data_IF_793553690767
#
_entry.id   IF_793553690767
#
_cell.length_a   1.000
_cell.length_b   1.000
_cell.length_c   1.000
_cell.angle_alpha   90.00
_cell.angle_beta   90.00
_cell.angle_gamma   90.00
#
_symmetry.space_group_name_H-M   'P 1'
#
loop_
_entity.id
_entity.type
_entity.pdbx_description
1 polymer ?
#
# COMPACT_ATOMS: atom_id res chain seq x y z
N UNK A 1 -56.68 8.18 -73.22
CA UNK A 1 -55.72 9.12 -72.28
C UNK A 1 -56.40 8.98 -70.98
N UNK A 2 -56.26 8.63 -69.80
CA UNK A 2 -57.14 9.26 -68.69
C UNK A 2 -56.67 9.98 -67.75
N UNK A 3 -56.52 11.30 -67.29
CA UNK A 3 -55.75 12.15 -66.68
C UNK A 3 -56.49 11.77 -65.08
N UNK A 4 -54.98 11.01 -64.65
CA UNK A 4 -55.13 11.01 -63.01
C UNK A 4 -55.27 11.78 -62.71
N UNK A 5 -56.21 11.87 -61.62
CA UNK A 5 -56.99 13.21 -60.91
C UNK A 5 -55.76 14.02 -59.82
N UNK A 6 -55.57 15.17 -59.80
CA UNK A 6 -54.70 16.02 -59.01
C UNK A 6 -55.73 16.09 -57.87
N UNK A 7 -55.70 15.32 -56.82
CA UNK A 7 -56.03 15.39 -55.85
C UNK A 7 -55.44 15.62 -54.91
N UNK A 8 -55.65 16.71 -54.20
CA UNK A 8 -55.09 17.82 -53.42
C UNK A 8 -54.69 17.14 -52.38
N UNK A 9 -53.27 16.78 -52.34
CA UNK A 9 -52.95 17.00 -51.38
C UNK A 9 -52.27 17.33 -50.05
N UNK A 10 -53.12 18.40 -49.50
CA UNK A 10 -53.49 19.32 -48.32
C UNK A 10 -53.52 19.28 -47.64
N UNK A 11 -53.09 18.96 -46.70
CA UNK A 11 -53.20 18.15 -45.19
C UNK A 11 -52.27 16.75 -44.78
N UNK A 12 -51.61 16.51 -45.92
CA UNK A 12 -50.63 15.22 -45.11
C UNK A 12 -49.45 15.64 -44.36
N UNK A 13 -49.01 16.97 -44.48
CA UNK A 13 -47.59 17.85 -43.87
C UNK A 13 -48.03 17.75 -42.31
N UNK A 14 -49.17 17.98 -41.82
CA UNK A 14 -49.04 18.08 -40.30
C UNK A 14 -49.54 17.09 -39.83
N UNK A 15 -49.92 15.68 -40.42
CA UNK A 15 -49.87 13.93 -39.56
C UNK A 15 -47.69 13.75 -39.78
N UNK A 16 -47.18 14.32 -41.04
CA UNK A 16 -45.44 13.63 -41.11
C UNK A 16 -44.95 14.95 -40.10
N UNK A 17 -45.45 15.76 -39.89
CA UNK A 17 -44.59 16.97 -38.50
C UNK A 17 -44.63 15.80 -37.20
N UNK A 18 -46.02 15.61 -37.55
CA UNK A 18 -45.93 15.09 -35.79
C UNK A 18 -45.50 14.05 -35.81
N UNK A 19 -45.12 13.11 -36.74
CA UNK A 19 -44.21 11.36 -37.03
C UNK A 19 -42.68 11.87 -36.84
N UNK A 20 -42.26 13.53 -37.61
CA UNK A 20 -41.21 13.80 -37.76
C UNK A 20 -40.54 13.71 -36.01
N UNK A 21 -41.49 14.61 -35.53
CA UNK A 21 -41.50 15.31 -34.04
C UNK A 21 -41.23 14.24 -33.15
N UNK A 22 -41.78 13.10 -32.91
CA UNK A 22 -42.24 12.19 -32.39
C UNK A 22 -40.98 11.17 -32.67
N UNK A 23 -40.85 10.80 -34.21
CA UNK A 23 -38.93 10.19 -34.15
C UNK A 23 -38.21 10.73 -33.33
N UNK A 24 -38.16 12.43 -33.52
CA UNK A 24 -36.85 13.33 -33.12
C UNK A 24 -36.83 12.84 -31.21
N UNK A 25 -38.20 12.94 -30.65
CA UNK A 25 -37.97 12.80 -29.55
C UNK A 25 -37.67 11.05 -29.23
N UNK A 26 -38.04 10.53 -29.51
CA UNK A 26 -37.91 9.20 -29.69
C UNK A 26 -35.86 9.09 -29.89
N UNK A 27 -35.11 9.83 -30.84
CA UNK A 27 -33.85 9.41 -31.01
C UNK A 27 -33.20 10.34 -29.28
N UNK A 28 -33.93 11.45 -29.40
CA UNK A 28 -33.16 12.26 -27.84
C UNK A 28 -33.27 11.55 -26.68
N UNK A 29 -34.35 10.69 -26.27
CA UNK A 29 -34.83 9.86 -25.20
C UNK A 29 -33.45 9.01 -25.18
N UNK A 30 -32.91 8.29 -26.66
CA UNK A 30 -32.11 7.27 -26.67
C UNK A 30 -30.86 7.87 -26.50
N UNK A 31 -30.44 9.26 -26.78
CA UNK A 31 -29.55 9.99 -26.87
C UNK A 31 -28.87 9.83 -25.33
N UNK A 32 -29.93 10.30 -24.56
CA UNK A 32 -29.74 10.78 -23.07
C UNK A 32 -29.51 9.61 -22.47
N UNK A 33 -30.54 8.56 -22.37
CA UNK A 33 -30.16 7.25 -22.04
C UNK A 33 -28.91 6.55 -22.37
N UNK A 34 -28.29 6.66 -23.70
CA UNK A 34 -26.78 6.39 -23.88
C UNK A 34 -25.83 6.59 -23.14
N UNK A 35 -25.79 8.39 -23.07
CA UNK A 35 -24.82 9.52 -22.61
C UNK A 35 -24.92 8.67 -21.29
N UNK A 36 -25.92 8.54 -20.45
CA UNK A 36 -25.92 8.17 -18.87
C UNK A 36 -25.21 7.05 -18.73
N UNK A 37 -25.16 6.15 -19.55
CA UNK A 37 -24.66 4.64 -19.26
C UNK A 37 -23.39 5.28 -19.81
N UNK A 38 -22.45 5.98 -20.81
CA UNK A 38 -21.27 6.20 -21.28
C UNK A 38 -20.59 6.84 -20.24
N UNK A 39 -21.06 8.17 -19.61
CA UNK A 39 -20.76 8.18 -18.46
C UNK A 39 -20.40 7.65 -16.95
N UNK A 40 -21.80 7.04 -16.56
CA UNK A 40 -21.40 5.84 -15.83
C UNK A 40 -20.28 5.23 -15.58
N UNK A 41 -19.96 4.27 -16.79
CA UNK A 41 -18.93 3.58 -16.91
C UNK A 41 -17.56 4.36 -16.93
N UNK A 42 -17.56 5.49 -17.03
CA UNK A 42 -16.59 6.39 -17.33
C UNK A 42 -16.33 6.76 -15.95
N UNK A 43 -17.33 7.23 -15.17
CA UNK A 43 -16.83 7.59 -13.50
C UNK A 43 -16.73 6.63 -12.86
N UNK A 44 -17.19 5.24 -12.52
CA UNK A 44 -17.02 4.00 -12.02
C UNK A 44 -15.45 3.61 -12.54
N UNK A 45 -14.62 3.82 -13.92
CA UNK A 45 -13.82 3.19 -13.90
C UNK A 45 -12.19 4.44 -13.58
N UNK A 46 -12.78 5.56 -13.24
CA UNK A 46 -12.18 6.71 -12.57
C UNK A 46 -12.28 6.24 -11.15
N UNK A 47 -13.55 6.32 -10.72
CA UNK A 47 -13.39 5.35 -9.24
C UNK A 47 -12.43 4.32 -8.85
N UNK A 48 -12.55 3.28 -9.83
CA UNK A 48 -11.46 2.44 -9.20
C UNK A 48 -9.97 2.93 -9.36
N UNK A 49 -9.65 3.42 -10.71
CA UNK A 49 -8.47 4.13 -11.14
C UNK A 49 -8.10 4.76 -9.85
N UNK A 50 -8.65 5.66 -9.42
CA UNK A 50 -8.31 6.58 -8.51
C UNK A 50 -8.35 6.23 -7.43
N UNK A 51 -8.61 4.95 -6.86
CA UNK A 51 -8.51 4.19 -5.45
C UNK A 51 -7.63 3.41 -5.48
N UNK A 52 -7.62 2.60 -6.44
CA UNK A 52 -6.39 1.69 -6.44
C UNK A 52 -4.82 2.57 -6.81
N UNK A 53 -4.65 3.49 -7.43
CA UNK A 53 -3.53 4.13 -7.78
C UNK A 53 -3.63 4.87 -5.90
N UNK A 54 -4.54 5.28 -5.19
CA UNK A 54 -4.54 6.01 -3.87
C UNK A 54 -3.94 4.98 -2.89
N UNK A 55 -4.39 3.88 -3.33
CA UNK A 55 -3.82 2.40 -2.29
C UNK A 55 -2.78 2.23 -2.62
N UNK A 56 -2.16 2.34 -3.99
CA UNK A 56 -0.88 1.82 -4.20
C UNK A 56 0.62 2.82 -4.26
N UNK A 57 0.34 4.39 -4.30
CA UNK A 57 0.64 5.67 -3.37
C UNK A 57 0.74 5.37 -2.10
N UNK A 58 -0.37 4.98 -1.26
CA UNK A 58 -0.41 5.07 0.48
C UNK A 58 0.60 3.38 0.68
N UNK A 59 0.59 2.67 0.42
CA UNK A 59 1.89 1.42 0.30
C UNK A 59 2.79 1.79 0.33
N UNK A 60 3.40 2.93 -1.30
CA UNK A 60 4.82 3.01 -1.59
C UNK A 60 5.25 3.64 -0.44
N UNK A 61 4.20 4.75 0.19
CA UNK A 61 4.60 5.64 1.35
C UNK A 61 5.01 4.73 2.62
N UNK A 62 4.59 4.03 3.16
CA UNK A 62 4.36 3.35 4.13
C UNK A 62 5.60 2.04 3.80
N UNK A 63 6.30 2.03 3.23
CA UNK A 63 7.72 1.02 2.51
C UNK A 63 8.55 2.01 2.65
N UNK A 64 8.35 3.74 2.13
CA UNK A 64 9.61 4.23 1.71
C UNK A 64 9.70 4.49 3.19
N UNK A 65 8.88 4.83 4.50
CA UNK A 65 9.36 5.10 5.70
C UNK A 65 10.29 3.70 6.08
N UNK A 66 9.53 2.46 5.97
CA UNK A 66 10.13 1.38 6.61
C UNK A 66 11.42 1.29 6.16
N UNK A 67 11.66 1.25 5.25
CA UNK A 67 12.87 0.68 4.26
C UNK A 67 14.21 1.28 4.95
N UNK A 68 14.34 2.90 5.20
CA UNK A 68 15.31 3.63 5.83
C UNK A 68 15.61 2.66 7.43
N UNK A 69 14.45 2.93 8.01
CA UNK A 69 14.97 2.07 9.34
C UNK A 69 14.58 0.97 9.05
N UNK A 70 14.70 -0.19 8.41
CA UNK A 70 15.22 -1.64 7.78
C UNK A 70 16.83 -1.73 7.83
N UNK A 71 16.93 -0.68 7.05
CA UNK A 71 18.68 0.04 7.03
C UNK A 71 18.97 -0.39 7.77
N UNK A 72 18.70 0.82 8.69
CA UNK A 72 19.56 1.19 10.25
C UNK A 72 19.61 -0.12 11.15
N UNK A 73 18.42 -1.13 11.33
CA UNK A 73 18.35 -2.01 11.77
C UNK A 73 19.36 -3.24 11.46
N UNK A 74 20.03 -2.98 10.55
CA UNK A 74 20.79 -3.92 9.80
C UNK A 74 21.99 -3.11 9.39
N UNK A 75 22.52 -2.23 10.08
CA UNK A 75 24.00 -1.72 10.09
C UNK A 75 24.83 -1.70 11.48
N UNK A 76 25.87 -3.10 10.87
CA UNK A 76 26.87 -3.05 12.28
C UNK A 76 27.26 -2.03 13.22
N UNK A 77 27.26 -2.54 14.44
CA UNK A 77 27.79 -1.42 15.31
C UNK A 77 26.94 -0.24 15.55
N UNK A 78 25.48 0.11 15.16
CA UNK A 78 25.13 0.72 15.37
C UNK A 78 23.65 0.59 15.54
N UNK A 79 23.15 -0.75 15.27
CA UNK A 79 21.86 -1.29 15.81
C UNK A 79 22.03 -2.70 15.70
N UNK A 80 21.27 -3.90 14.82
CA UNK A 80 21.45 -5.27 15.24
C UNK A 80 22.87 -5.77 14.67
N UNK A 81 24.15 -5.35 15.16
CA UNK A 81 25.34 -5.81 15.04
C UNK A 81 26.19 -6.71 14.04
N UNK A 82 26.53 -8.32 14.51
CA UNK A 82 26.40 -8.90 13.49
C UNK A 82 25.81 -10.23 14.23
N UNK A 83 25.32 -11.19 13.30
CA UNK A 83 24.82 -11.98 13.02
C UNK A 83 25.82 -13.43 13.19
N UNK A 84 26.18 -13.80 14.17
CA UNK A 84 27.69 -14.41 14.56
C UNK A 84 27.43 -15.45 15.87
N UNK A 85 26.19 -17.12 15.50
CA UNK A 85 26.29 -17.53 14.17
C UNK A 85 25.20 -16.85 13.93
N UNK A 86 24.51 -16.93 12.86
CA UNK A 86 23.19 -16.74 11.99
C UNK A 86 21.82 -16.33 12.71
N UNK A 87 21.72 -16.76 13.92
CA UNK A 87 20.77 -17.21 14.35
C UNK A 87 20.71 -16.42 15.72
N UNK A 88 22.00 -15.58 15.67
CA UNK A 88 21.98 -15.09 17.00
C UNK A 88 23.07 -13.24 16.47
N UNK A 89 21.84 -12.27 16.92
CA UNK A 89 22.26 -10.91 16.80
C UNK A 89 22.94 -10.45 17.99
N UNK A 90 24.44 -10.10 17.76
CA UNK A 90 25.05 -9.38 18.59
C UNK A 90 25.13 -7.77 18.53
N UNK A 91 24.84 -7.09 20.02
CA UNK A 91 24.89 -6.00 19.61
C UNK A 91 25.61 -5.07 20.98
N UNK A 92 26.21 -4.21 20.78
CA UNK A 92 27.34 -3.65 21.67
C UNK A 92 27.62 -2.42 21.25
N UNK A 93 26.73 -1.50 22.50
CA UNK A 93 27.09 -0.38 22.64
C UNK A 93 27.93 0.13 23.56
N UNK A 94 28.82 0.64 23.69
CA UNK A 94 29.84 1.00 24.40
C UNK A 94 29.53 1.65 25.61
N UNK A 95 29.53 1.83 26.58
CA UNK A 95 29.16 2.12 28.06
C UNK A 95 29.95 3.54 28.11
N UNK A 96 30.04 4.74 28.98
CA UNK A 96 31.26 5.59 29.28
C UNK A 96 31.37 4.95 30.37
N UNK A 97 32.84 5.57 30.79
CA UNK A 97 33.19 4.83 31.92
C UNK A 97 32.88 5.40 33.05
N UNK A 98 32.21 4.78 34.11
CA UNK A 98 31.65 5.26 35.89
C UNK A 98 33.12 5.71 37.18
N UNK A 99 33.80 5.68 36.32
CA UNK A 99 34.91 5.86 37.43
C UNK A 99 35.32 4.98 38.52
N UNK A 100 34.39 3.69 38.38
CA UNK A 100 35.07 2.94 39.85
C UNK A 100 36.13 1.78 39.23
N UNK A 101 37.34 1.72 39.97
CA UNK A 101 38.45 0.44 39.22
C UNK A 101 38.21 -0.55 38.92
N UNK A 102 36.97 -1.15 38.91
CA UNK A 102 36.10 -2.18 37.76
C UNK A 102 35.06 -1.83 37.61
N UNK A 103 34.64 -1.05 36.51
CA UNK A 103 33.00 -0.73 35.93
C UNK A 103 32.48 -1.32 35.31
N UNK A 104 31.69 -2.24 35.46
CA UNK A 104 31.12 -3.05 34.27
C UNK A 104 29.29 -2.27 34.39
N UNK A 105 28.83 -2.34 33.12
CA UNK A 105 27.79 -1.38 33.02
C UNK A 105 27.06 -1.96 32.13
N UNK A 106 25.62 -2.01 32.03
CA UNK A 106 24.59 -2.40 31.40
C UNK A 106 23.75 -0.69 30.70
N UNK A 107 24.23 0.25 30.82
CA UNK A 107 23.40 0.99 30.19
C UNK A 107 23.33 1.76 28.74
N UNK A 108 24.80 0.76 28.17
CA UNK A 108 24.78 0.84 26.64
C UNK A 108 23.48 -0.27 25.97
N UNK A 109 23.72 -1.34 26.27
CA UNK A 109 23.18 -3.06 25.87
C UNK A 109 21.81 -2.35 26.63
N UNK A 110 21.03 -1.78 27.26
CA UNK A 110 19.42 -1.25 27.91
C UNK A 110 19.27 -0.44 26.45
N UNK A 111 20.08 1.11 26.40
CA UNK A 111 19.78 1.91 25.71
C UNK A 111 19.82 1.31 24.15
N UNK A 112 20.41 0.46 23.55
CA UNK A 112 20.65 -0.11 22.37
C UNK A 112 18.99 -1.25 21.84
N UNK A 113 19.02 -1.78 23.21
CA UNK A 113 17.26 -2.82 23.34
C UNK A 113 16.31 -1.62 23.06
N UNK A 114 16.12 -0.71 23.45
CA UNK A 114 15.08 0.15 23.77
C UNK A 114 15.04 0.81 22.27
N UNK A 115 16.30 1.46 21.76
CA UNK A 115 16.05 1.77 20.58
C UNK A 115 15.76 0.70 19.52
N UNK A 116 16.13 -0.11 19.52
CA UNK A 116 16.01 -1.19 18.70
C UNK A 116 14.25 -1.90 18.75
N UNK A 117 14.05 -1.69 19.66
CA UNK A 117 12.38 -1.98 20.37
C UNK A 117 11.53 -0.67 19.75
N UNK A 118 11.91 0.30 19.79
CA UNK A 118 11.22 1.39 19.16
C UNK A 118 11.55 1.74 17.86
N UNK A 119 12.38 1.25 17.36
CA UNK A 119 12.32 1.53 15.55
C UNK A 119 11.42 -0.11 15.19
N UNK A 120 11.56 -1.00 16.04
CA UNK A 120 10.38 -1.81 15.43
C UNK A 120 8.79 -1.70 15.47
N UNK A 121 8.73 -0.92 16.81
CA UNK A 121 7.66 -0.70 17.40
C UNK A 121 6.57 0.90 16.02
N UNK A 122 8.10 1.36 15.70
CA UNK A 122 7.56 2.24 14.37
C UNK A 122 7.16 2.16 13.31
N UNK A 123 7.97 0.40 13.07
CA UNK A 123 7.73 -0.49 11.84
C UNK A 123 6.60 -0.71 11.69
N UNK A 124 6.12 -1.43 12.94
CA UNK A 124 4.96 -2.43 12.89
C UNK A 124 3.62 -1.18 13.12
N UNK A 125 3.63 0.00 13.62
CA UNK A 125 2.74 1.12 13.96
C UNK A 125 2.45 1.69 12.64
N UNK A 126 3.44 1.62 11.46
CA UNK A 126 3.06 1.89 10.11
C UNK A 126 2.69 0.73 9.21
N UNK A 127 3.14 -0.75 10.09
CA UNK A 127 2.66 -1.90 8.68
C UNK A 127 1.20 -1.86 8.43
N UNK A 128 1.27 -1.87 10.21
CA UNK A 128 -0.60 -2.24 10.59
C UNK A 128 -1.50 -1.04 9.66
N UNK A 129 -1.66 0.12 10.07
CA UNK A 129 -2.40 1.37 9.09
C UNK A 129 -2.72 0.94 7.78
N UNK A 130 -1.44 1.53 7.01
CA UNK A 130 -0.91 1.45 5.77
C UNK A 130 -1.23 -0.30 4.62
N UNK A 131 -0.84 -1.08 5.55
CA UNK A 131 -1.09 -2.72 5.23
C UNK A 131 -2.16 -3.21 5.44
N UNK A 132 -3.67 -2.52 5.95
CA UNK A 132 -4.98 -2.65 6.35
C UNK A 132 -5.95 -1.52 6.02
N UNK A 133 -6.63 -1.24 7.30
CA UNK A 133 -7.97 -0.71 7.41
C UNK A 133 -7.99 1.01 6.79
N UNK A 134 -6.68 1.80 7.32
CA UNK A 134 -6.96 3.17 6.48
C UNK A 134 -6.48 2.88 5.29
N UNK A 135 -5.49 2.48 4.66
CA UNK A 135 -5.74 2.31 3.17
C UNK A 135 -6.90 2.03 2.46
N UNK A 136 -8.13 1.04 2.77
CA UNK A 136 -9.24 0.95 2.71
C UNK A 136 -10.09 1.91 2.97
N UNK A 137 -10.35 2.63 3.70
CA UNK A 137 -11.20 3.71 4.17
C UNK A 137 -10.63 5.01 2.81
N UNK A 138 -9.31 5.20 2.89
CA UNK A 138 -8.96 5.85 2.16
C UNK A 138 -9.25 5.73 0.65
N UNK A 139 -9.39 4.35 0.38
CA UNK A 139 -9.81 4.42 -1.10
C UNK A 139 -11.05 4.00 -1.47
N UNK A 140 -11.81 3.99 -0.33
CA UNK A 140 -13.01 3.99 -0.42
C UNK A 140 -13.63 5.31 -0.42
N UNK A 141 -13.44 6.24 0.09
CA UNK A 141 -13.72 7.58 0.17
C UNK A 141 -13.29 8.39 -1.49
N UNK A 142 -12.47 8.17 -1.70
CA UNK A 142 -11.60 8.60 -3.07
C UNK A 142 -12.63 7.80 -3.92
N UNK A 143 -13.34 6.51 -3.54
CA UNK A 143 -13.99 6.36 -5.31
C UNK A 143 -15.18 6.83 -5.00
N UNK A 144 -15.89 7.11 -3.56
CA UNK A 144 -16.73 7.64 -3.50
C UNK A 144 -17.09 9.29 -4.06
N UNK A 145 -15.92 9.63 -3.80
CA UNK A 145 -16.17 11.69 -4.55
C UNK A 145 -16.05 11.79 -5.28
N UNK A 146 -15.62 10.89 -6.42
CA UNK A 146 -15.30 11.46 -7.63
C UNK A 146 -16.54 12.01 -8.88
N UNK A 147 -17.69 12.01 -8.43
CA UNK A 147 -18.78 12.40 -8.37
C UNK A 147 -20.02 13.27 -6.95
N UNK A 148 -20.27 14.32 -7.43
CA UNK A 148 -21.82 14.68 -6.17
C UNK A 148 -22.39 14.88 -6.81
N UNK A 149 -23.48 14.80 -6.25
CA UNK A 149 -25.32 15.31 -6.64
C UNK A 149 -25.25 16.00 -6.40
N UNK A 150 -26.57 16.54 -6.66
CA UNK A 150 -26.82 17.61 -6.65
C UNK A 150 -27.03 18.55 -5.55
N UNK A 151 -27.13 18.09 -4.45
CA UNK A 151 -26.84 18.66 -3.02
C UNK A 151 -25.29 18.52 -2.63
N UNK A 152 -24.75 17.96 -3.47
CA UNK A 152 -23.35 18.46 -3.30
C UNK A 152 -22.30 16.70 -2.56
N UNK A 153 -23.13 16.30 -2.18
CA UNK A 153 -23.02 15.18 -1.83
C UNK A 153 -22.14 13.78 -2.67
N UNK A 154 -21.09 12.99 -2.00
CA UNK A 154 -19.98 12.37 -3.10
C UNK A 154 -21.32 10.98 -3.07
N UNK A 155 -21.27 10.63 -4.55
CA UNK A 155 -22.01 10.02 -5.31
C UNK A 155 -21.02 9.18 -6.27
N UNK A 156 -20.11 8.95 -6.51
CA UNK A 156 -19.31 8.36 -7.14
C UNK A 156 -19.21 6.92 -7.15
N UNK A 157 -18.72 6.30 -6.51
CA UNK A 157 -19.07 4.72 -6.34
C UNK A 157 -19.75 4.41 -4.69
N UNK A 158 -20.53 3.64 -4.81
CA UNK A 158 -21.20 3.43 -3.41
C UNK A 158 -19.95 2.53 -2.27
N UNK A 159 -19.01 1.97 -2.65
CA UNK A 159 -17.93 1.63 -2.10
C UNK A 159 -17.21 0.46 -2.94
N UNK A 160 -16.12 -0.19 -2.11
CA UNK A 160 -14.95 -1.00 -3.03
C UNK A 160 -15.13 -2.34 -2.70
N UNK A 161 -14.83 -3.73 -3.30
CA UNK A 161 -14.34 -4.27 -2.65
C UNK A 161 -13.01 -4.94 -3.06
N UNK A 162 -12.43 -5.88 -1.90
CA UNK A 162 -11.13 -5.95 -2.34
C UNK A 162 -10.98 -7.90 -1.67
N UNK A 163 -9.81 -8.09 -2.43
CA UNK A 163 -9.31 -9.74 -2.17
C UNK A 163 -9.17 -9.12 -0.64
N UNK A 164 -8.27 -10.71 -0.27
CA UNK A 164 -7.80 -10.60 1.32
C UNK A 164 -6.49 -10.23 0.89
N UNK A 165 -5.69 -9.65 2.03
CA UNK A 165 -4.43 -9.22 1.96
C UNK A 165 -3.95 -8.47 0.81
N UNK A 166 -4.81 -7.76 0.04
CA UNK A 166 -4.80 -6.52 -1.11
C UNK A 166 -4.22 -5.37 -0.70
N UNK A 167 -4.59 -4.48 0.62
CA UNK A 167 -3.48 -3.61 1.19
C UNK A 167 -2.32 -4.13 2.26
N UNK A 168 -2.35 -5.76 2.27
CA UNK A 168 -1.07 -5.90 2.41
C UNK A 168 0.01 -5.57 2.55
N UNK A 169 1.38 -5.30 3.02
CA UNK A 169 2.70 -4.84 2.62
C UNK A 169 3.59 -6.14 2.35
N UNK A 170 2.95 -7.60 2.74
CA UNK A 170 3.29 -8.52 2.96
C UNK A 170 4.92 -8.28 2.83
N UNK A 171 5.19 -8.15 4.34
CA UNK A 171 6.33 -7.98 4.83
C UNK A 171 6.34 -9.41 6.68
N UNK A 172 7.91 -9.56 6.23
CA UNK A 172 7.60 -11.20 7.12
C UNK A 172 8.68 -10.47 7.97
N UNK A 173 8.40 -10.70 9.68
CA UNK A 173 9.62 -10.22 10.74
C UNK A 173 10.67 -11.37 10.61
N UNK A 174 12.18 -10.95 10.06
CA UNK A 174 12.73 -11.95 10.76
C UNK A 174 12.77 -12.49 11.88
N UNK A 175 13.08 -13.55 12.53
CA UNK A 175 13.07 -13.93 14.05
C UNK A 175 14.57 -14.56 14.51
N UNK A 176 15.02 -14.40 15.70
CA UNK A 176 16.01 -14.48 16.18
C UNK A 176 16.75 -13.96 17.23
N UNK A 177 17.05 -14.58 18.08
CA UNK A 177 18.00 -14.68 19.18
C UNK A 177 18.56 -13.02 19.31
N UNK A 178 18.77 -12.70 20.32
CA UNK A 178 19.58 -10.85 20.30
C UNK A 178 19.98 -11.01 21.71
N UNK A 179 21.48 -10.36 21.56
CA UNK A 179 22.28 -10.82 22.29
C UNK A 179 22.80 -9.44 22.96
N UNK A 180 22.13 -8.61 23.73
CA UNK A 180 22.85 -7.30 24.11
C UNK A 180 24.39 -7.23 24.80
N UNK A 181 25.59 -6.95 24.57
CA UNK A 181 26.46 -6.88 25.64
C UNK A 181 26.39 -5.93 26.59
N UNK A 182 27.03 -6.37 27.97
CA UNK A 182 27.07 -5.11 28.18
C UNK A 182 28.71 -4.47 28.26
N UNK A 183 29.09 -3.31 28.97
CA UNK A 183 30.51 -2.84 28.57
C UNK A 183 31.25 -3.08 30.40
N UNK A 184 32.58 -3.47 30.31
CA UNK A 184 33.85 -3.28 31.07
C UNK A 184 34.51 -2.33 31.21
N UNK A 185 35.16 -1.74 32.14
CA UNK A 185 36.41 -0.65 32.14
C UNK A 185 37.71 -1.26 33.10
N UNK A 186 38.22 -1.38 33.46
CA UNK A 186 39.51 -1.66 33.96
C UNK A 186 40.19 -0.07 34.24
N UNK A 187 39.84 0.44 35.98
CA UNK A 187 40.32 1.35 36.07
C UNK A 187 41.78 1.19 37.04
N UNK A 188 42.64 1.08 36.34
CA UNK A 188 43.61 1.38 37.42
C UNK A 188 45.05 2.65 37.57
N UNK A 189 45.82 2.54 39.00
CA UNK A 189 46.27 4.01 39.65
C UNK A 189 47.28 3.81 38.76
N UNK A 190 48.22 2.37 38.71
CA UNK A 190 48.97 2.61 37.81
C UNK A 190 49.28 2.87 36.44
N UNK A 191 48.28 2.25 35.70
CA UNK A 191 48.74 2.45 33.96
C UNK A 191 47.61 2.80 33.45
N UNK A 192 46.13 3.39 34.47
CA UNK A 192 45.29 4.18 33.30
C UNK A 192 44.11 3.29 33.05
N UNK A 193 43.21 3.67 32.50
CA UNK A 193 42.02 3.29 31.95
C UNK A 193 41.90 2.41 31.04
N UNK A 194 41.46 1.04 30.72
CA UNK A 194 41.68 0.06 29.78
C UNK A 194 40.18 0.07 29.42
N UNK A 195 39.43 -0.20 28.27
CA UNK A 195 38.28 -0.65 27.81
C UNK A 195 38.13 0.56 26.78
N UNK A 196 36.25 0.60 26.58
CA UNK A 196 35.65 -0.36 26.43
C UNK A 196 35.60 -1.75 25.93
N UNK A 197 35.52 -2.36 27.26
CA UNK A 197 35.40 -4.61 26.48
C UNK A 197 34.22 -4.99 26.70
N UNK A 198 33.79 -5.34 25.68
CA UNK A 198 32.12 -5.92 25.57
C UNK A 198 32.43 -7.30 26.44
N UNK A 199 31.11 -7.35 27.35
CA UNK A 199 30.92 -8.27 28.31
C UNK A 199 29.58 -9.16 27.66
N UNK A 200 29.72 -10.14 27.82
CA UNK A 200 28.85 -10.87 27.65
C UNK A 200 27.25 -11.17 28.56
N UNK A 201 26.30 -11.41 27.76
CA UNK A 201 25.20 -10.79 28.27
C UNK A 201 24.55 -12.07 29.25
N UNK A 202 25.38 -12.89 29.62
CA UNK A 202 24.55 -13.78 30.45
C UNK A 202 25.65 -13.16 31.98
N UNK A 203 26.66 -12.29 31.64
CA UNK A 203 27.29 -11.89 33.08
C UNK A 203 26.73 -10.57 33.07
N UNK A 204 26.48 -9.31 32.11
CA UNK A 204 26.25 -8.01 32.29
C UNK A 204 25.48 -7.75 30.69
N UNK A 205 24.21 -7.77 30.79
CA UNK A 205 23.44 -7.48 29.63
C UNK A 205 22.17 -7.47 29.49
N UNK A 206 21.30 -7.97 28.16
CA UNK A 206 19.85 -8.63 27.38
C UNK A 206 20.39 -10.02 26.86
N UNK A 207 19.52 -10.63 26.73
CA UNK A 207 19.04 -11.84 25.62
C UNK A 207 17.69 -10.98 25.88
N UNK A 208 17.13 -11.64 24.22
CA UNK A 208 16.29 -11.61 23.74
C UNK A 208 16.36 -12.86 23.06
N UNK A 209 15.13 -13.48 23.38
CA UNK A 209 14.87 -15.21 23.27
C UNK A 209 14.45 -15.18 21.40
N UNK A 210 14.74 -16.32 20.91
CA UNK A 210 14.14 -16.46 19.26
C UNK A 210 12.70 -16.14 19.30
N UNK A 211 11.64 -16.59 20.08
CA UNK A 211 10.51 -16.42 20.35
C UNK A 211 9.94 -14.72 20.14
N UNK A 212 10.49 -14.33 20.72
CA UNK A 212 10.65 -12.76 21.13
C UNK A 212 11.51 -11.95 20.18
N UNK A 213 12.53 -12.48 19.76
CA UNK A 213 13.53 -11.12 18.87
C UNK A 213 12.96 -10.89 17.50
N UNK A 214 12.59 -10.09 17.58
CA UNK A 214 11.70 -9.32 16.32
C UNK A 214 13.35 -8.36 15.56
N UNK A 215 13.67 -9.04 14.20
CA UNK A 215 14.86 -8.29 14.12
C UNK A 215 14.88 -7.75 12.76
N UNK A 216 14.95 -7.61 11.48
CA UNK A 216 14.55 -6.71 10.65
C UNK A 216 13.31 -7.39 9.56
N UNK A 217 12.20 -6.43 8.53
CA UNK A 217 11.84 -6.78 8.40
C UNK A 217 12.34 -7.40 6.45
N UNK A 218 11.71 -8.61 5.99
CA UNK A 218 11.71 -9.65 5.03
C UNK A 218 10.90 -9.34 3.94
N UNK A 219 10.71 -9.34 2.32
CA UNK A 219 10.19 -10.14 1.87
C UNK A 219 9.47 -11.42 2.00
N UNK A 220 7.84 -11.79 2.24
CA UNK A 220 7.19 -12.56 1.79
C UNK A 220 7.29 -13.40 0.26
N UNK A 221 7.41 -14.56 0.22
CA UNK A 221 7.65 -15.15 -1.28
C UNK A 221 6.18 -14.91 -1.99
N UNK A 222 5.80 -13.88 -1.85
CA UNK A 222 4.73 -13.33 -3.02
C UNK A 222 4.95 -11.80 -3.10
N UNK A 223 5.90 -11.71 -2.77
CA UNK A 223 5.80 -9.77 -2.28
C UNK A 223 5.92 -9.61 -4.03
N UNK A 224 6.78 -10.43 -5.07
CA UNK A 224 7.05 -9.59 -6.33
C UNK A 224 5.25 -9.41 -6.95
N UNK A 225 4.30 -10.00 -6.35
CA UNK A 225 3.40 -10.61 -7.32
C UNK A 225 2.13 -9.43 -6.74
N UNK A 226 2.66 -8.30 -5.88
CA UNK A 226 2.06 -7.22 -5.45
C UNK A 226 1.13 -6.49 -5.91
N UNK A 227 -0.15 -6.37 -5.88
CA UNK A 227 -1.04 -5.76 -6.90
C UNK A 227 -2.37 -5.07 -5.89
N UNK A 228 -2.80 -4.25 -5.83
CA UNK A 228 -3.79 -3.58 -5.15
C UNK A 228 -4.40 -3.21 -6.29
N UNK A 229 -5.77 -4.44 -5.98
CA UNK A 229 -7.05 -4.95 -6.86
C UNK A 229 -8.14 -4.18 -6.42
N UNK A 230 -8.93 -3.35 -6.78
CA UNK A 230 -9.94 -2.83 -6.47
C UNK A 230 -11.25 -2.83 -7.24
N UNK A 231 -12.30 -3.59 -6.73
CA UNK A 231 -13.43 -3.54 -7.15
C UNK A 231 -14.55 -2.54 -7.07
N UNK A 232 -14.56 -1.45 -7.64
CA UNK A 232 -15.54 -0.21 -7.52
C UNK A 232 -17.11 -0.34 -7.60
N UNK A 233 -18.04 -0.61 -7.00
CA UNK A 233 -19.01 -0.96 -7.01
C UNK A 233 -20.39 0.41 -7.36
N UNK A 234 -21.45 0.02 -7.59
CA UNK A 234 -22.76 0.85 -7.93
C UNK A 234 -23.68 0.36 -7.91
N UNK A 235 -24.41 0.34 -6.68
CA UNK A 235 -26.49 -1.03 -6.99
C UNK A 235 -26.96 0.11 -7.79
N UNK A 236 -27.98 -0.71 -8.14
CA UNK A 236 -28.97 -0.32 -8.90
C UNK A 236 -29.55 0.68 -8.08
N UNK A 237 -30.09 0.54 -6.63
CA UNK A 237 -30.77 1.66 -5.90
C UNK A 237 -30.19 2.26 -5.12
N UNK A 238 -28.95 2.84 -5.36
CA UNK A 238 -27.87 4.05 -4.74
C UNK A 238 -28.88 4.72 -5.62
N UNK A 239 -28.60 6.35 -4.30
CA UNK A 239 -28.88 7.61 -4.91
C UNK A 239 -28.20 8.35 -6.27
N UNK A 240 -27.17 7.71 -6.32
CA UNK A 240 -26.25 8.08 -7.55
C UNK A 240 -26.75 7.54 -8.92
N UNK A 241 -27.53 6.43 -8.74
CA UNK A 241 -27.88 4.97 -9.72
C UNK A 241 -29.82 5.44 -10.11
N UNK A 242 -29.85 6.78 -9.07
CA UNK A 242 -31.76 6.60 -8.97
C UNK A 242 -32.18 7.17 -10.33
N UNK A 243 -33.16 6.88 -10.67
CA UNK A 243 -33.95 8.41 -11.49
C UNK A 243 -33.64 7.37 -13.56
N UNK A 244 -33.44 6.28 -13.56
CA UNK A 244 -32.85 5.83 -14.57
C UNK A 244 -33.57 4.32 -15.07
N UNK A 245 -34.02 4.12 -16.42
CA UNK A 245 -33.48 4.75 -17.37
C UNK A 245 -34.83 5.79 -17.73
N UNK A 246 -34.73 7.32 -18.54
CA UNK A 246 -35.92 7.83 -18.62
C UNK A 246 -36.81 7.49 -19.47
N UNK A 247 -37.83 7.33 -19.16
CA UNK A 247 -38.99 6.91 -19.91
C UNK A 247 -38.90 5.46 -20.16
N UNK A 248 -37.86 5.22 -19.07
CA UNK A 248 -37.90 3.55 -18.91
C UNK A 248 -38.87 2.22 -18.84
N UNK A 249 -39.77 2.99 -17.96
CA UNK A 249 -41.39 2.33 -18.03
C UNK A 249 -42.14 1.62 -19.33
N UNK A 250 -42.20 3.14 -19.97
CA UNK A 250 -42.23 2.71 -21.51
C UNK A 250 -41.66 2.07 -22.28
N UNK A 251 -40.05 1.59 -22.07
CA UNK A 251 -39.56 0.85 -22.80
C UNK A 251 -39.50 -0.52 -22.38
N UNK A 252 -40.12 -0.89 -20.97
CA UNK A 252 -40.25 -2.17 -20.08
C UNK A 252 -39.15 -2.51 -19.46
N UNK A 253 -38.33 -1.21 -19.01
CA UNK A 253 -36.86 -1.43 -17.84
C UNK A 253 -37.39 -1.29 -16.95
N UNK A 254 -37.72 -1.97 -15.68
CA UNK A 254 -38.37 -1.22 -14.79
C UNK A 254 -37.02 -0.99 -13.91
N UNK A 255 -35.30 -1.75 -13.52
CA UNK A 255 -34.88 -1.42 -12.87
C UNK A 255 -33.11 -1.29 -13.56
N UNK A 256 -32.82 -0.61 -13.00
CA UNK A 256 -31.33 0.08 -13.65
C UNK A 256 -30.23 -1.22 -13.08
N UNK A 257 -29.23 -1.21 -14.17
CA UNK A 257 -28.16 -2.25 -13.77
C UNK A 257 -27.04 -2.04 -12.14
N UNK A 258 -26.81 -2.88 -11.74
CA UNK A 258 -25.62 -2.33 -10.98
C UNK A 258 -24.19 -2.34 -11.77
N UNK A 259 -23.67 -1.14 -11.44
CA UNK A 259 -22.16 -1.13 -12.24
C UNK A 259 -21.15 -1.74 -11.27
N UNK A 260 -19.87 -2.55 -11.76
CA UNK A 260 -18.67 -2.54 -11.39
C UNK A 260 -17.49 -2.40 -12.28
N UNK A 261 -16.62 -2.28 -11.57
CA UNK A 261 -15.45 -1.56 -12.39
C UNK A 261 -14.41 -2.02 -11.35
N UNK A 262 -13.07 -3.03 -12.31
CA UNK A 262 -12.02 -3.80 -12.03
C UNK A 262 -11.05 -2.30 -12.45
N UNK A 263 -9.93 -2.13 -11.05
CA UNK A 263 -8.91 -2.02 -11.54
C UNK A 263 -7.80 -2.13 -10.90
N UNK A 264 -6.25 -2.42 -11.17
CA UNK A 264 -5.41 -2.82 -9.87
C UNK A 264 -4.70 -1.80 -10.63
N UNK A 265 -3.51 -1.44 -9.43
CA UNK A 265 -2.43 -0.51 -9.93
C UNK A 265 -0.77 -1.58 -8.67
N UNK A 266 0.20 -1.44 -8.95
CA UNK A 266 1.21 -1.56 -8.88
C UNK A 266 2.38 -0.76 -8.32
N UNK A 267 2.99 -0.58 -7.43
CA UNK A 267 4.35 0.39 -7.39
C UNK A 267 5.61 -0.26 -7.64
N UNK A 268 6.80 0.40 -8.23
CA UNK A 268 7.30 -0.43 -8.65
C UNK A 268 8.68 0.10 -8.88
N UNK A 269 9.56 -0.41 -8.67
CA UNK A 269 11.61 -0.01 -8.17
C UNK A 269 12.25 -0.66 -9.53
N UNK A 270 12.65 -0.22 -10.52
CA UNK A 270 13.77 -0.63 -11.57
C UNK A 270 14.97 -1.14 -11.09
N UNK A 271 15.52 -0.72 -10.09
CA UNK A 271 16.67 -1.41 -9.13
C UNK A 271 16.34 -2.43 -8.09
N UNK A 272 14.91 -2.89 -8.14
CA UNK A 272 14.58 -4.13 -7.40
C UNK A 272 13.96 -3.61 -5.70
N UNK A 273 13.67 -4.83 -5.25
CA UNK A 273 13.02 -4.83 -3.37
C UNK A 273 13.72 -3.95 -2.89
N UNK A 274 13.53 -3.18 -1.58
CA UNK A 274 14.52 -2.45 -1.11
C UNK A 274 14.59 -3.48 0.53
N UNK A 275 13.78 -4.56 0.50
CA UNK A 275 13.89 -5.46 1.76
C UNK A 275 14.47 -6.58 1.50
N UNK A 276 15.10 -7.41 2.02
CA UNK A 276 15.73 -8.42 1.83
C UNK A 276 14.85 -9.63 1.69
N UNK A 277 14.85 -11.02 0.82
CA UNK A 277 14.22 -12.09 0.73
C UNK A 277 14.89 -12.99 2.14
N UNK A 278 14.39 -14.12 2.37
CA UNK A 278 14.56 -15.15 3.35
C UNK A 278 16.29 -15.80 2.99
N UNK A 279 16.38 -15.73 1.23
CA UNK A 279 17.28 -16.14 1.20
C UNK A 279 18.78 -15.60 1.44
N UNK A 280 18.39 -14.07 1.15
CA UNK A 280 19.69 -13.01 1.26
C UNK A 280 19.76 -12.73 3.25
N UNK A 281 19.26 -13.46 4.16
CA UNK A 281 19.39 -12.82 5.47
C UNK A 281 20.21 -13.92 6.52
N UNK A 282 20.94 -14.43 6.08
CA UNK A 282 21.81 -14.64 7.38
C UNK A 282 22.51 -13.47 8.31
N UNK A 283 22.45 -12.44 7.68
CA UNK A 283 23.40 -11.08 8.32
C UNK A 283 21.99 -9.74 8.08
N UNK A 284 22.30 -8.90 9.48
CA UNK A 284 21.67 -8.16 9.33
C UNK A 284 21.86 -6.83 7.94
N UNK A 285 23.40 -6.77 7.49
CA UNK A 285 23.58 -6.13 6.71
C UNK A 285 23.01 -6.63 5.10
N UNK A 286 22.32 -7.60 4.93
CA UNK A 286 21.27 -8.02 4.09
C UNK A 286 20.33 -6.30 3.83
N UNK A 287 19.48 -6.28 5.27
CA UNK A 287 18.71 -4.91 4.99
C UNK A 287 19.26 -3.54 4.67
N UNK A 288 20.46 -3.28 4.90
CA UNK A 288 21.02 -1.89 4.89
C UNK A 288 21.40 -2.16 3.10
N UNK A 289 21.55 -2.96 2.58
CA UNK A 289 22.67 -3.41 1.29
C UNK A 289 21.17 -3.48 0.61
N UNK A 290 20.31 -4.27 0.90
CA UNK A 290 19.44 -3.93 -0.12
C UNK A 290 18.27 -2.57 -0.41
N UNK A 291 18.30 -1.85 0.64
CA UNK A 291 17.72 -0.71 1.07
C UNK A 291 19.03 0.36 -0.10
N UNK A 292 20.31 0.24 0.18
CA UNK A 292 20.88 1.38 -0.97
C UNK A 292 21.05 0.71 -2.42
N UNK A 293 20.72 -0.41 -2.48
CA UNK A 293 20.60 -1.00 -4.33
C UNK A 293 19.10 -0.35 -4.58
N UNK A 294 18.34 -0.69 -3.56
CA UNK A 294 16.89 0.24 -4.03
C UNK A 294 16.43 1.34 -4.35
N UNK A 295 17.58 2.47 -3.55
CA UNK A 295 18.00 3.72 -3.47
C UNK A 295 18.19 4.66 -4.60
N UNK A 296 19.18 3.64 -5.78
CA UNK A 296 19.62 3.80 -6.99
C UNK A 296 18.23 4.31 -8.06
N UNK A 297 17.24 3.55 -7.01
CA UNK A 297 16.42 3.50 -8.60
C UNK A 297 14.84 4.69 -8.06
N UNK A 298 15.74 5.99 -7.22
CA UNK A 298 14.37 6.73 -6.74
C UNK A 298 13.83 6.72 -6.07
N UNK A 299 13.65 8.02 -4.93
CA UNK A 299 12.85 7.45 -3.99
C UNK A 299 10.89 7.39 -4.23
N UNK A 300 10.59 7.40 -5.79
CA UNK A 300 9.42 7.72 -5.70
C UNK A 300 8.58 6.44 -6.52
N UNK A 301 9.23 5.14 -6.19
CA UNK A 301 8.40 4.23 -6.37
C UNK A 301 9.58 2.90 -6.24
N UNK A 302 9.46 2.60 -4.70
CA UNK A 302 9.86 1.50 -4.54
C UNK A 302 8.91 0.62 -4.62
N UNK A 303 9.12 -1.25 -4.78
CA UNK A 303 7.99 -1.78 -4.14
C UNK A 303 7.23 -2.46 -5.03
N UNK A 304 7.54 -3.06 -6.39
CA UNK A 304 7.67 -4.56 -6.69
C UNK A 304 8.98 -4.74 -7.65
N UNK A 305 9.67 -5.97 -7.40
CA UNK A 305 10.52 -6.02 -8.68
C UNK A 305 9.41 -6.76 -10.08
N UNK A 306 9.96 -6.31 -11.34
CA UNK A 306 9.22 -7.07 -12.30
C UNK A 306 10.91 -7.97 -12.59
N UNK A 307 10.43 -9.11 -12.70
CA UNK A 307 10.95 -10.02 -13.03
C UNK A 307 11.78 -9.42 -14.34
N UNK A 308 13.19 -9.92 -14.49
CA UNK A 308 14.20 -9.65 -15.85
C UNK A 308 13.34 -10.13 -16.74
N UNK A 309 12.52 -9.28 -17.71
CA UNK A 309 12.09 -10.15 -18.91
C UNK A 309 12.77 -9.41 -19.65
N UNK A 310 13.66 -9.05 -19.97
CA UNK A 310 15.36 -9.05 -20.79
C UNK A 310 15.34 -10.00 -21.19
N UNK A 311 15.14 -11.07 -20.58
CA UNK A 311 14.74 -12.55 -21.22
C UNK A 311 13.65 -13.32 -21.64
N UNK A 312 13.19 -12.80 -22.89
CA UNK A 312 12.52 -14.32 -23.06
C UNK A 312 11.71 -15.05 -23.08
#
# INVERSE_FOLDING_TARGET
MQIIGKNSQKGQVLPLFFVCIMVLCLFWFVLINLGKLVKDRMMMQNAADNAAISAAVMRARALNYMGPLNAYLGLPGVSLGANVPSDISHVWVPCPNHGAPLSICWCGSRGAKNTIEGMIKIQEGIHSPYGGGTTFMASRDIAKRQELDSNGNPAGADGILTDEGTFSLHLKRNKGEIWYYGTMWVNTYLLGTYGPYPVFPQICGCIVNKENGKRWLEQADDFHKQKVKIIAYKNKGSDSNKGYPFAGKMFGINKWFDIRTVAAAASYNTKGAMFPTSGDSNTPMAAFTKYIEAMDGGWEAHLVPVGSECAH
#
